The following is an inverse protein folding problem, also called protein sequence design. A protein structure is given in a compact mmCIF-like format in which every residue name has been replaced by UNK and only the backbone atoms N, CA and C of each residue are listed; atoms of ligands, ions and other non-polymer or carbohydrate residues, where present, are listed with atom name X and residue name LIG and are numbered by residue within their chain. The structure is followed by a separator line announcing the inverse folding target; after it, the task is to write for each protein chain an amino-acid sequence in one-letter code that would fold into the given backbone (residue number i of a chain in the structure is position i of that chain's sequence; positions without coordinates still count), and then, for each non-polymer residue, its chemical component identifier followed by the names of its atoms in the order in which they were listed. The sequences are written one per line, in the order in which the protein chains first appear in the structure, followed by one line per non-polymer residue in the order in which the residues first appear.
data_IF_266305972963
#
_entry.id   IF_266305972963
#
_cell.length_a   1.000
_cell.length_b   1.000
_cell.length_c   1.000
_cell.angle_alpha   90.00
_cell.angle_beta   90.00
_cell.angle_gamma   90.00
#
_symmetry.space_group_name_H-M   'P 1'
#
loop_
_entity.id
_entity.type
_entity.pdbx_description
1 polymer ?
#
# COMPACT_ATOMS: atom_id res chain seq x y z
N UNK A 1 -16.70 -23.16 -41.73
CA UNK A 1 -17.00 -22.79 -40.45
C UNK A 1 -15.65 -22.56 -40.20
N UNK A 2 -15.65 -21.10 -39.96
CA UNK A 2 -14.67 -20.83 -38.79
C UNK A 2 -14.54 -21.02 -37.68
N UNK A 3 -13.59 -22.42 -37.02
CA UNK A 3 -13.86 -22.31 -35.81
C UNK A 3 -13.12 -21.00 -35.30
N UNK A 4 -13.31 -20.22 -34.15
CA UNK A 4 -13.03 -19.30 -33.60
C UNK A 4 -11.94 -19.93 -32.76
N UNK A 5 -10.75 -19.87 -32.50
CA UNK A 5 -9.77 -20.42 -31.81
C UNK A 5 -9.72 -19.37 -30.71
N UNK A 6 -10.07 -19.99 -29.39
CA UNK A 6 -9.64 -18.56 -28.30
C UNK A 6 -8.61 -19.68 -27.12
N UNK A 7 -8.39 -18.52 -26.39
CA UNK A 7 -7.29 -19.04 -25.52
C UNK A 7 -7.83 -18.15 -23.90
N UNK A 8 -7.33 -19.03 -22.75
CA UNK A 8 -7.34 -18.61 -21.61
C UNK A 8 -6.30 -17.32 -21.20
N UNK A 9 -7.12 -16.00 -20.55
CA UNK A 9 -6.43 -15.13 -20.26
C UNK A 9 -5.59 -15.29 -19.02
N UNK A 10 -4.31 -15.50 -18.94
CA UNK A 10 -3.35 -16.00 -17.58
C UNK A 10 -4.05 -14.86 -16.44
N UNK A 11 -4.86 -13.64 -16.58
CA UNK A 11 -5.19 -13.00 -15.22
C UNK A 11 -6.48 -12.75 -14.95
N UNK A 12 -7.20 -13.01 -15.44
CA UNK A 12 -8.77 -12.77 -15.60
C UNK A 12 -10.18 -14.10 -15.59
N UNK A 13 -8.58 -15.36 -16.55
CA UNK A 13 -9.16 -16.64 -16.40
C UNK A 13 -10.46 -16.73 -17.84
N UNK A 14 -10.58 -15.48 -18.15
CA UNK A 14 -11.76 -15.97 -19.37
C UNK A 14 -10.90 -16.08 -20.57
N UNK A 15 -11.71 -17.29 -21.47
CA UNK A 15 -11.82 -17.68 -22.60
C UNK A 15 -11.96 -16.91 -23.78
N UNK A 16 -10.87 -16.13 -24.32
CA UNK A 16 -10.61 -14.56 -25.62
C UNK A 16 -9.88 -15.32 -26.79
N UNK A 17 -10.49 -14.48 -27.62
CA UNK A 17 -10.08 -15.14 -29.10
C UNK A 17 -8.47 -14.90 -29.31
N UNK A 18 -7.82 -15.76 -30.16
CA UNK A 18 -6.43 -15.63 -30.12
C UNK A 18 -5.83 -14.22 -30.66
N UNK A 19 -6.19 -13.49 -31.36
CA UNK A 19 -6.05 -12.31 -32.04
C UNK A 19 -6.14 -11.03 -30.90
N UNK A 20 -7.03 -11.71 -29.96
CA UNK A 20 -6.99 -10.44 -28.56
C UNK A 20 -6.21 -10.67 -26.98
N UNK A 21 -5.21 -11.67 -28.17
CA UNK A 21 -4.23 -12.20 -26.72
C UNK A 21 -2.77 -11.32 -26.83
N UNK A 22 -2.36 -10.87 -26.17
CA UNK A 22 -0.75 -10.80 -26.00
C UNK A 22 0.35 -11.37 -25.08
N UNK A 23 1.03 -12.08 -25.05
CA UNK A 23 1.78 -12.43 -24.37
C UNK A 23 3.02 -11.63 -23.47
N UNK A 24 3.06 -11.99 -22.67
CA UNK A 24 4.29 -11.12 -21.48
C UNK A 24 4.78 -11.64 -20.60
N UNK A 25 6.54 -11.24 -20.68
CA UNK A 25 7.06 -12.15 -19.97
C UNK A 25 7.21 -11.83 -18.53
N UNK A 26 7.40 -12.35 -17.08
CA UNK A 26 7.42 -12.05 -16.27
C UNK A 26 8.75 -11.69 -15.60
N UNK A 27 8.53 -10.70 -14.65
CA UNK A 27 10.13 -10.10 -14.41
C UNK A 27 11.01 -11.01 -13.46
N UNK A 28 9.98 -12.11 -13.02
CA UNK A 28 10.94 -13.23 -12.34
C UNK A 28 11.11 -14.15 -13.32
N UNK A 29 11.86 -14.20 -14.71
CA UNK A 29 12.17 -15.40 -15.64
C UNK A 29 11.24 -16.22 -15.74
N UNK A 30 10.16 -16.44 -15.47
CA UNK A 30 9.06 -17.12 -15.81
C UNK A 30 8.65 -17.21 -16.88
N UNK A 31 7.62 -18.03 -17.11
CA UNK A 31 7.11 -18.42 -18.82
C UNK A 31 6.17 -17.07 -18.66
N UNK A 32 6.05 -16.93 -20.32
CA UNK A 32 5.23 -15.82 -20.49
C UNK A 32 3.86 -16.08 -20.36
N UNK A 33 3.15 -15.12 -19.96
CA UNK A 33 1.33 -15.14 -19.42
C UNK A 33 0.71 -14.84 -20.63
N UNK A 34 -0.21 -15.32 -21.32
CA UNK A 34 -1.47 -15.13 -22.12
C UNK A 34 -1.67 -13.72 -21.52
N UNK A 35 -2.11 -12.37 -22.27
CA UNK A 35 -2.95 -11.65 -21.68
C UNK A 35 -3.79 -10.73 -22.70
N UNK A 36 -5.53 -10.56 -22.30
CA UNK A 36 -5.81 -10.37 -22.94
C UNK A 36 -6.19 -8.35 -23.37
N UNK A 37 -6.50 -7.87 -24.24
CA UNK A 37 -6.54 -6.72 -24.33
C UNK A 37 -7.03 -6.15 -23.39
N UNK A 38 -7.99 -6.04 -22.64
CA UNK A 38 -8.64 -5.99 -21.39
C UNK A 38 -7.91 -5.18 -20.06
N UNK A 39 -7.58 -6.84 -19.84
CA UNK A 39 -6.11 -6.83 -18.77
C UNK A 39 -5.02 -6.02 -18.79
N UNK A 40 -4.78 -5.94 -20.21
CA UNK A 40 -3.46 -4.91 -20.58
C UNK A 40 -3.81 -3.38 -20.43
N UNK A 41 -5.04 -2.75 -20.89
CA UNK A 41 -5.44 -1.60 -20.54
C UNK A 41 -5.47 -1.10 -19.47
N UNK A 42 -6.16 -2.22 -18.11
CA UNK A 42 -6.02 -1.78 -17.03
C UNK A 42 -4.55 -1.74 -16.27
N UNK A 43 -3.82 -2.28 -17.04
CA UNK A 43 -2.19 -2.41 -16.58
C UNK A 43 -1.55 -0.87 -17.19
N UNK A 44 -2.31 0.02 -18.49
CA UNK A 44 -1.56 1.20 -18.53
C UNK A 44 -2.23 2.26 -18.03
N UNK A 45 -3.50 2.02 -17.31
CA UNK A 45 -4.61 2.75 -17.05
C UNK A 45 -3.57 2.82 -15.31
N UNK A 46 -3.42 1.98 -14.87
CA UNK A 46 -2.20 2.32 -13.63
C UNK A 46 -0.96 2.93 -13.36
N UNK A 47 -0.68 3.12 -14.90
CA UNK A 47 0.61 4.02 -15.35
C UNK A 47 0.08 4.95 -15.72
N UNK A 48 -0.76 5.70 -16.09
CA UNK A 48 -1.46 6.88 -16.57
C UNK A 48 -2.77 7.22 -15.04
N UNK A 49 -2.00 6.90 -13.94
CA UNK A 49 -2.19 7.86 -12.76
C UNK A 49 -1.38 8.79 -12.88
N UNK A 50 -1.32 9.33 -13.40
CA UNK A 50 -0.80 10.37 -13.21
C UNK A 50 -0.44 10.90 -11.33
N UNK A 51 0.53 10.46 -10.64
CA UNK A 51 0.01 10.89 -9.28
C UNK A 51 -0.68 12.24 -9.37
N UNK A 52 -2.12 11.92 -8.97
CA UNK A 52 -2.46 13.41 -8.19
C UNK A 52 -1.23 13.94 -7.42
N UNK A 53 -0.76 14.76 -6.98
CA UNK A 53 0.36 15.16 -5.66
C UNK A 53 -0.45 14.61 -4.90
N UNK A 54 0.01 13.30 -4.06
CA UNK A 54 -0.05 12.53 -3.20
C UNK A 54 0.42 14.14 -2.30
N UNK A 55 -0.05 14.56 -1.90
CA UNK A 55 0.51 15.20 -0.55
C UNK A 55 0.80 14.52 0.23
N UNK A 56 2.17 14.48 0.41
CA UNK A 56 2.82 13.81 1.32
C UNK A 56 2.39 14.53 2.66
N UNK A 57 1.30 13.99 3.05
CA UNK A 57 0.88 14.23 4.44
C UNK A 57 2.05 13.90 4.89
N UNK A 58 2.85 14.17 5.58
CA UNK A 58 3.76 13.57 6.16
C UNK A 58 3.45 12.87 7.67
N UNK A 59 2.97 12.29 7.50
CA UNK A 59 2.04 11.72 8.64
C UNK A 59 2.77 11.76 9.44
N UNK A 60 2.68 12.44 10.85
CA UNK A 60 3.11 12.73 12.12
C UNK A 60 2.69 11.78 13.23
N UNK A 61 3.14 10.49 12.63
CA UNK A 61 3.04 9.06 13.49
C UNK A 61 3.82 9.10 14.53
N UNK A 62 3.37 9.80 15.83
CA UNK A 62 4.60 9.95 17.48
C UNK A 62 4.25 8.53 17.95
N UNK A 63 5.28 8.12 18.59
CA UNK A 63 5.29 6.99 19.28
C UNK A 63 4.72 7.29 20.89
N UNK A 64 3.51 6.67 21.33
CA UNK A 64 2.77 6.64 22.89
C UNK A 64 3.35 5.39 23.46
N UNK A 65 3.26 5.91 24.64
CA UNK A 65 3.63 5.02 25.74
C UNK A 65 2.52 4.83 26.75
N UNK A 66 1.47 3.70 26.81
CA UNK A 66 0.87 3.76 27.99
C UNK A 66 1.29 3.18 29.52
N UNK A 67 0.83 4.57 30.08
CA UNK A 67 1.53 4.11 31.78
C UNK A 67 1.03 3.02 32.09
N UNK A 68 -0.53 2.91 31.55
CA UNK A 68 -1.42 1.63 32.41
C UNK A 68 -1.17 0.28 32.16
N UNK A 69 -0.39 -0.09 30.89
CA UNK A 69 0.05 -1.21 30.88
C UNK A 69 1.49 -1.81 30.24
N UNK A 70 2.20 -0.39 30.28
CA UNK A 70 3.83 0.18 29.37
C UNK A 70 3.56 -0.42 28.10
N UNK A 71 2.62 -0.56 27.15
CA UNK A 71 2.45 -1.20 25.85
C UNK A 71 2.80 0.30 25.15
N UNK A 72 3.35 0.14 24.23
CA UNK A 72 4.11 1.08 23.32
C UNK A 72 3.38 0.90 21.64
N UNK A 73 3.35 2.12 20.66
CA UNK A 73 2.21 2.10 19.89
C UNK A 73 2.42 3.08 19.11
N UNK A 74 2.23 3.21 18.08
CA UNK A 74 2.06 4.20 16.88
C UNK A 74 0.82 5.22 16.67
N UNK A 75 0.79 6.30 16.67
CA UNK A 75 -0.21 6.98 16.44
C UNK A 75 -0.43 8.30 15.58
N UNK A 76 -1.38 8.20 14.53
CA UNK A 76 -1.45 9.47 13.81
C UNK A 76 -2.07 10.59 14.27
N UNK A 77 -1.61 11.67 14.88
CA UNK A 77 -2.29 13.15 15.80
C UNK A 77 -2.79 13.57 14.46
N UNK A 78 -3.14 13.10 13.52
CA UNK A 78 -3.74 13.97 12.52
C UNK A 78 -4.88 13.89 11.97
N UNK A 79 -5.36 12.37 12.77
CA UNK A 79 -6.55 11.59 13.34
C UNK A 79 -7.19 12.45 14.29
N UNK A 80 -8.58 13.15 13.93
CA UNK A 80 -9.24 13.78 15.22
C UNK A 80 -9.39 13.12 15.89
N UNK A 81 -9.49 11.96 16.42
CA UNK A 81 -9.56 10.68 17.29
C UNK A 81 -9.29 11.08 18.58
N UNK A 82 -9.81 10.61 19.56
CA UNK A 82 -9.28 10.61 21.04
C UNK A 82 -8.49 9.33 21.06
N UNK A 83 -7.53 9.36 21.50
CA UNK A 83 -6.07 8.45 21.37
C UNK A 83 -6.52 7.50 22.63
N UNK A 84 -6.43 6.21 22.35
CA UNK A 84 -6.86 5.32 23.41
C UNK A 84 -5.98 4.43 23.16
N UNK A 85 -5.07 3.75 23.88
CA UNK A 85 -4.35 2.10 24.04
C UNK A 85 -5.32 1.14 23.61
N UNK A 86 -4.66 0.49 22.50
CA UNK A 86 -5.01 -0.68 21.66
C UNK A 86 -4.79 -2.01 22.89
N UNK A 87 -4.18 -1.55 23.76
CA UNK A 87 -4.01 -2.80 24.62
C UNK A 87 -4.72 -3.03 25.26
N UNK A 88 -5.11 -2.08 26.38
CA UNK A 88 -6.03 -1.65 27.38
C UNK A 88 -6.95 -1.27 27.53
N UNK A 89 -7.23 -0.51 26.19
CA UNK A 89 -8.63 0.59 25.76
C UNK A 89 -8.16 2.01 26.37
N UNK A 90 -7.76 1.83 27.75
CA UNK A 90 -7.31 3.51 27.91
C UNK A 90 -7.08 4.52 27.24
N UNK A 91 -7.80 5.52 27.79
CA UNK A 91 -7.39 6.82 27.26
C UNK A 91 -6.16 7.93 28.31
N UNK A 92 -6.48 7.33 29.43
CA UNK A 92 -6.23 8.51 30.58
C UNK A 92 -4.92 8.83 30.80
N UNK A 93 -3.79 7.64 30.50
CA UNK A 93 -2.70 7.58 30.78
C UNK A 93 -2.12 7.07 29.56
N UNK A 94 -1.70 7.84 28.19
CA UNK A 94 -1.05 7.56 27.54
C UNK A 94 0.04 9.16 26.86
N UNK A 95 0.85 8.84 27.31
CA UNK A 95 1.81 9.64 27.60
C UNK A 95 2.86 9.51 25.79
N UNK A 96 3.37 10.52 25.59
CA UNK A 96 3.95 10.97 24.10
C UNK A 96 5.39 10.49 23.90
N UNK A 97 5.82 9.46 23.41
CA UNK A 97 7.30 8.84 23.94
C UNK A 97 8.15 10.02 22.33
N UNK A 98 8.71 11.03 22.84
CA UNK A 98 9.28 12.15 22.01
C UNK A 98 10.84 11.65 21.78
N UNK A 99 11.09 11.25 20.71
CA UNK A 99 12.35 11.06 20.50
C UNK A 99 13.22 12.17 20.25
N UNK A 100 12.50 13.24 20.44
CA UNK A 100 13.43 14.75 19.79
C UNK A 100 14.61 14.58 21.17
N UNK A 101 14.52 14.04 22.34
CA UNK A 101 15.97 14.68 22.89
C UNK A 101 17.07 14.44 22.51
N UNK A 102 17.59 13.33 21.30
CA UNK A 102 18.36 12.99 20.63
C UNK A 102 18.66 13.68 19.54
N UNK A 103 17.97 14.15 18.61
CA UNK A 103 18.05 15.46 17.74
C UNK A 103 18.75 16.56 18.29
N UNK A 104 18.42 17.11 19.37
CA UNK A 104 18.60 18.02 20.40
C UNK A 104 20.18 18.38 20.87
N UNK A 105 20.90 16.76 20.51
CA UNK A 105 22.17 17.14 21.36
C UNK A 105 23.07 16.98 20.21
N UNK A 106 22.77 16.82 19.34
CA UNK A 106 23.42 16.65 17.75
C UNK A 106 23.58 17.99 17.33
N UNK A 107 22.41 18.88 17.53
CA UNK A 107 22.92 20.40 17.26
C UNK A 107 23.69 21.47 18.22
N UNK A 108 24.49 20.85 19.40
CA UNK A 108 24.98 21.27 20.44
C UNK A 108 26.06 21.35 20.65
N UNK A 109 26.69 20.74 19.33
CA UNK A 109 27.95 20.35 18.88
C UNK A 109 28.36 21.45 17.73
#
# INVERSE_FOLDING_TARGET
MIQERVILCGNCNKSVPVVDVKYFAKFSGGMPIAMCTSCRNNLKLSSIKKKKPEVIVKELRKIFLCHSCGYKFRFNVLSSSKIKCPFCGKADRIAEDSEDFAEKLVRSI
#
